data_IF_758388557717
#
_entry.id   IF_758388557717
#
_cell.length_a   1.000
_cell.length_b   1.000
_cell.length_c   1.000
_cell.angle_alpha   90.00
_cell.angle_beta   90.00
_cell.angle_gamma   90.00
#
_symmetry.space_group_name_H-M   'P 1'
#
loop_
_entity.id
_entity.type
_entity.pdbx_description
1 polymer ?
#
# COMPACT_ATOMS: atom_id res chain seq x y z
N UNK A 1 -28.24 -3.97 31.55
CA UNK A 1 -27.88 -2.59 32.02
C UNK A 1 -28.53 -1.64 31.71
N UNK A 2 -28.99 -0.21 32.15
CA UNK A 2 -30.02 0.42 31.84
C UNK A 2 -29.41 1.15 29.83
N UNK A 3 -30.44 1.35 29.06
CA UNK A 3 -30.65 1.58 28.15
C UNK A 3 -30.04 3.18 28.06
N UNK A 4 -30.08 3.52 29.35
CA UNK A 4 -29.67 5.27 29.82
C UNK A 4 -28.11 5.42 29.59
N UNK A 5 -27.84 4.32 29.90
CA UNK A 5 -25.38 4.32 29.95
C UNK A 5 -25.38 3.96 28.64
N UNK A 6 -26.08 3.66 27.85
CA UNK A 6 -25.47 3.17 26.57
C UNK A 6 -24.93 4.75 25.68
N UNK A 7 -26.10 5.44 24.89
CA UNK A 7 -26.23 6.44 24.23
C UNK A 7 -24.76 7.48 24.73
N UNK A 8 -24.83 7.50 26.16
CA UNK A 8 -24.20 8.47 26.79
C UNK A 8 -22.59 8.04 26.33
N UNK A 9 -22.43 6.62 26.71
CA UNK A 9 -21.01 6.18 26.45
C UNK A 9 -20.36 6.08 24.70
N UNK A 10 -21.29 6.07 24.60
CA UNK A 10 -20.76 5.62 22.38
C UNK A 10 -20.74 7.34 22.46
N UNK A 11 -21.33 8.42 22.14
CA UNK A 11 -21.05 9.50 22.96
C UNK A 11 -19.74 10.06 23.05
N UNK A 12 -19.11 9.53 24.41
CA UNK A 12 -17.88 9.39 24.91
C UNK A 12 -16.41 9.06 23.90
N UNK A 13 -17.55 7.97 23.46
CA UNK A 13 -16.33 6.70 22.65
C UNK A 13 -16.29 7.76 21.26
N UNK A 14 -17.49 8.69 20.56
CA UNK A 14 -17.00 9.01 19.16
C UNK A 14 -16.26 10.67 19.52
N UNK A 15 -16.13 10.95 20.45
CA UNK A 15 -15.69 12.17 21.05
C UNK A 15 -14.66 12.10 21.08
N UNK A 16 -13.97 10.83 21.68
CA UNK A 16 -12.24 10.50 22.23
C UNK A 16 -11.73 10.31 21.03
N UNK A 17 -12.56 9.31 19.98
CA UNK A 17 -11.67 8.84 19.18
C UNK A 17 -12.31 10.00 17.31
N UNK A 18 -13.23 10.71 17.96
CA UNK A 18 -12.97 12.28 17.06
C UNK A 18 -11.86 13.20 16.72
N UNK A 19 -10.91 13.19 18.45
CA UNK A 19 -9.84 13.94 18.57
C UNK A 19 -8.63 13.33 18.67
N UNK A 20 -8.62 11.55 18.10
CA UNK A 20 -7.65 10.77 18.05
C UNK A 20 -7.86 10.85 16.39
N UNK A 21 -8.87 10.89 16.15
CA UNK A 21 -8.49 10.93 14.11
C UNK A 21 -7.75 12.76 13.32
N UNK A 22 -8.57 13.11 14.11
CA UNK A 22 -8.06 14.37 14.13
C UNK A 22 -5.96 15.08 14.25
N UNK A 23 -5.48 14.21 15.43
CA UNK A 23 -4.17 14.16 15.67
C UNK A 23 -3.27 13.19 14.42
N UNK A 24 -4.46 12.13 14.31
CA UNK A 24 -3.86 11.54 13.32
C UNK A 24 -3.69 11.70 11.69
N UNK A 25 -4.69 12.37 11.58
CA UNK A 25 -4.65 12.73 10.56
C UNK A 25 -3.93 14.29 10.42
N UNK A 26 -3.83 14.98 11.11
CA UNK A 26 -2.50 16.22 11.14
C UNK A 26 -1.49 15.13 10.89
N UNK A 27 -0.94 13.78 11.48
CA UNK A 27 0.60 13.26 11.52
C UNK A 27 0.84 12.96 9.65
N UNK A 28 -0.59 12.39 9.06
CA UNK A 28 -0.41 11.89 7.76
C UNK A 28 -0.68 13.23 6.65
N UNK A 29 -0.95 14.24 7.25
CA UNK A 29 -0.74 15.54 6.20
C UNK A 29 0.48 15.70 6.33
N UNK A 30 1.05 16.45 7.66
CA UNK A 30 2.17 16.30 7.62
C UNK A 30 3.67 15.53 6.78
N UNK A 31 3.14 14.45 6.98
CA UNK A 31 3.82 13.75 6.21
C UNK A 31 3.68 13.89 4.82
N UNK A 32 2.63 13.72 4.41
CA UNK A 32 2.26 13.99 2.64
C UNK A 32 3.06 15.64 2.55
N UNK A 33 2.41 17.02 3.30
CA UNK A 33 3.07 18.22 2.92
C UNK A 33 4.92 17.92 3.02
N UNK A 34 4.93 17.37 3.82
CA UNK A 34 6.66 17.61 4.08
C UNK A 34 7.56 16.58 2.55
N UNK A 35 6.29 15.57 1.94
CA UNK A 35 7.05 14.86 0.90
C UNK A 35 6.64 15.14 -0.36
N UNK A 36 5.65 16.67 -0.51
CA UNK A 36 5.57 17.22 -1.68
C UNK A 36 6.59 18.21 -1.37
N UNK A 37 7.36 18.93 -0.55
CA UNK A 37 8.04 19.74 -0.22
C UNK A 37 7.85 21.67 -0.63
N UNK A 38 6.18 21.96 -0.43
CA UNK A 38 5.87 22.77 -0.32
C UNK A 38 5.91 24.04 0.73
N UNK A 39 6.15 24.96 0.82
CA UNK A 39 6.79 26.01 1.56
C UNK A 39 5.86 26.84 2.19
N UNK A 40 4.51 26.66 1.52
CA UNK A 40 2.91 27.41 1.72
C UNK A 40 1.97 26.34 1.76
N UNK A 41 1.79 26.42 3.13
CA UNK A 41 0.37 25.78 3.14
C UNK A 41 -1.13 26.46 1.95
N UNK A 42 -1.54 25.54 1.15
CA UNK A 42 -2.39 26.38 0.30
C UNK A 42 -3.94 25.60 0.27
N UNK A 43 -4.91 25.87 -0.09
CA UNK A 43 -6.12 25.10 -0.37
C UNK A 43 -6.32 23.95 -0.10
N UNK A 44 -5.30 22.99 -1.21
CA UNK A 44 -5.47 21.91 -1.02
C UNK A 44 -4.22 20.71 -0.43
N UNK A 45 -3.75 21.67 0.49
CA UNK A 45 -3.23 21.61 1.55
C UNK A 45 -4.72 20.95 2.84
N UNK A 46 -5.42 22.04 2.88
CA UNK A 46 -6.31 21.67 3.76
C UNK A 46 -7.29 20.98 3.54
N UNK A 47 -7.71 20.74 1.70
CA UNK A 47 -8.59 19.93 1.59
C UNK A 47 -7.98 18.37 1.52
N UNK A 48 -6.41 17.96 1.90
CA UNK A 48 -5.76 16.87 1.80
C UNK A 48 -6.31 16.72 3.37
N UNK A 49 -5.70 17.77 4.45
CA UNK A 49 -5.93 17.34 5.99
C UNK A 49 -7.71 17.28 6.13
N UNK A 50 -8.27 17.18 5.88
CA UNK A 50 -9.75 17.19 5.82
C UNK A 50 -10.01 15.49 5.28
N UNK A 51 -9.74 14.86 3.75
CA UNK A 51 -9.69 13.94 3.36
C UNK A 51 -8.68 12.45 4.67
N UNK A 52 -7.89 13.01 4.75
CA UNK A 52 -6.94 12.47 5.80
C UNK A 52 -7.85 12.05 7.46
N UNK A 53 -8.26 13.54 7.94
CA UNK A 53 -9.70 13.05 8.88
C UNK A 53 -10.44 12.17 8.62
N UNK A 54 -11.59 12.55 7.93
CA UNK A 54 -12.48 11.76 7.24
C UNK A 54 -12.27 10.37 7.02
N UNK A 55 -11.16 9.78 6.76
CA UNK A 55 -10.46 8.53 6.87
C UNK A 55 -10.60 8.06 8.19
N UNK A 56 -9.76 8.30 8.64
CA UNK A 56 -9.35 8.23 10.05
C UNK A 56 -10.93 7.75 11.09
N UNK A 57 -11.41 9.21 11.00
CA UNK A 57 -13.00 8.94 11.60
C UNK A 57 -13.74 7.93 10.98
N UNK A 58 -13.85 7.88 9.63
CA UNK A 58 -14.56 6.71 9.54
C UNK A 58 -14.27 5.21 10.04
N UNK A 59 -13.19 5.26 9.83
CA UNK A 59 -12.33 3.99 10.31
C UNK A 59 -12.31 3.71 11.46
N UNK A 60 -12.23 4.63 12.37
CA UNK A 60 -12.46 4.37 13.68
C UNK A 60 -14.24 4.54 14.36
N UNK A 61 -14.74 4.94 13.84
CA UNK A 61 -16.63 4.95 13.90
C UNK A 61 -16.50 3.38 13.58
N UNK A 62 -16.12 2.69 12.60
CA UNK A 62 -16.53 1.52 12.53
C UNK A 62 -15.49 1.09 13.59
N UNK A 63 -14.67 0.76 13.98
CA UNK A 63 -14.27 0.33 15.01
C UNK A 63 -15.04 0.23 16.32
N UNK A 64 -15.57 1.32 16.88
CA UNK A 64 -16.72 1.70 17.83
C UNK A 64 -17.68 0.86 17.71
N UNK A 65 -18.74 0.78 16.49
CA UNK A 65 -19.61 0.14 15.89
C UNK A 65 -19.65 -1.24 16.17
N UNK A 66 -18.44 -1.37 15.41
CA UNK A 66 -18.18 -3.46 15.54
C UNK A 66 -17.60 -3.53 16.75
N UNK A 67 -17.06 -3.43 17.85
CA UNK A 67 -16.67 -3.37 19.59
C UNK A 67 -18.29 -3.37 20.19
N UNK A 68 -19.16 -2.28 20.03
CA UNK A 68 -20.04 -1.97 20.31
C UNK A 68 -21.12 -3.18 20.30
N UNK A 69 -20.89 -3.67 19.17
CA UNK A 69 -21.91 -4.96 18.35
C UNK A 69 -21.73 -6.49 19.20
N UNK A 70 -20.05 -6.40 19.48
CA UNK A 70 -19.39 -7.82 19.81
C UNK A 70 -19.84 -7.95 21.23
N UNK A 71 -19.51 -6.75 21.91
CA UNK A 71 -19.77 -6.83 23.47
C UNK A 71 -20.85 -6.79 23.59
N UNK A 72 -21.96 -6.17 22.89
CA UNK A 72 -23.78 -6.94 22.97
C UNK A 72 -24.14 -7.83 23.21
N UNK A 73 -23.62 -8.87 21.68
CA UNK A 73 -23.46 -9.92 21.21
C UNK A 73 -23.12 -10.79 22.66
N UNK A 74 -21.72 -10.74 23.28
CA UNK A 74 -21.17 -11.23 24.11
C UNK A 74 -22.18 -11.18 25.51
N UNK A 75 -22.33 -9.69 25.91
CA UNK A 75 -23.62 -9.75 27.03
C UNK A 75 -24.68 -10.25 27.12
N UNK A 76 -24.97 -10.28 25.98
CA UNK A 76 -26.29 -10.97 25.38
C UNK A 76 -26.12 -12.49 25.58
N UNK A 77 -25.36 -13.20 25.28
CA UNK A 77 -25.44 -14.50 25.13
C UNK A 77 -24.68 -15.09 26.35
N UNK A 78 -24.05 -14.51 27.60
CA UNK A 78 -23.65 -14.68 29.02
C UNK A 78 -24.47 -14.80 29.72
N UNK A 79 -25.90 -14.15 29.79
CA UNK A 79 -26.79 -13.97 30.11
C UNK A 79 -27.71 -15.45 30.93
N UNK A 80 -27.75 -15.64 32.48
CA UNK A 80 -28.25 -16.69 33.37
C UNK A 80 -29.12 -16.31 33.23
N UNK A 81 -30.08 -15.22 34.32
CA UNK A 81 -31.38 -14.93 34.38
C UNK A 81 -31.57 -13.95 32.93
N UNK A 82 -33.08 -14.11 32.33
CA UNK A 82 -33.59 -13.52 31.17
C UNK A 82 -33.82 -12.02 31.61
N UNK A 83 -33.30 -11.44 32.56
CA UNK A 83 -33.65 -9.73 32.93
C UNK A 83 -33.10 -8.79 31.71
N UNK A 84 -32.46 -9.11 30.42
CA UNK A 84 -31.99 -8.34 29.91
C UNK A 84 -33.12 -7.83 28.87
N UNK A 85 -34.41 -6.74 29.28
CA UNK A 85 -34.99 -6.52 28.12
C UNK A 85 -34.71 -6.02 27.12
N UNK A 86 -35.34 -6.19 25.90
CA UNK A 86 -34.77 -5.83 24.38
C UNK A 86 -35.34 -4.73 24.31
N UNK A 87 -35.08 -3.39 24.76
CA UNK A 87 -35.78 -2.18 24.80
C UNK A 87 -35.18 -1.71 23.65
N UNK A 88 -34.54 -1.92 22.57
CA UNK A 88 -33.57 -1.19 21.62
C UNK A 88 -33.67 -0.71 20.45
N UNK A 89 -34.83 -0.39 20.84
CA UNK A 89 -35.65 0.56 19.21
C UNK A 89 -34.69 1.82 19.30
N UNK A 90 -34.12 2.95 20.38
CA UNK A 90 -33.45 4.11 20.06
C UNK A 90 -31.92 3.69 19.93
N UNK A 91 -31.17 3.01 20.55
CA UNK A 91 -30.21 2.44 20.07
C UNK A 91 -29.69 2.38 18.61
N UNK A 92 -30.69 1.30 17.99
CA UNK A 92 -30.69 0.93 16.87
C UNK A 92 -30.74 1.69 15.67
N UNK A 93 -30.99 2.56 16.07
CA UNK A 93 -31.12 4.08 14.17
C UNK A 93 -30.06 4.59 14.80
N UNK A 94 -29.67 5.13 15.55
CA UNK A 94 -27.98 5.42 15.72
C UNK A 94 -26.96 4.38 15.29
N UNK A 95 -27.49 3.64 15.61
CA UNK A 95 -26.34 2.48 15.42
C UNK A 95 -26.58 2.41 13.32
N UNK A 96 -27.45 2.26 12.53
CA UNK A 96 -27.63 2.55 11.63
C UNK A 96 -27.39 3.73 10.76
N UNK A 97 -27.74 4.93 11.63
CA UNK A 97 -26.93 5.79 10.99
C UNK A 97 -25.79 6.31 11.17
N UNK A 98 -24.82 5.73 12.45
CA UNK A 98 -23.42 5.69 12.08
C UNK A 98 -22.78 4.75 11.11
N UNK A 99 -23.40 3.46 11.39
CA UNK A 99 -22.76 2.54 9.80
C UNK A 99 -22.80 3.11 8.45
N UNK A 100 -24.36 4.04 8.17
CA UNK A 100 -23.88 4.75 6.96
C UNK A 100 -22.94 5.72 7.27
N UNK A 101 -23.25 6.45 7.45
CA UNK A 101 -21.82 7.36 7.78
C UNK A 101 -20.62 7.02 7.57
N UNK A 102 -20.32 5.83 8.46
CA UNK A 102 -18.88 5.40 8.42
C UNK A 102 -18.80 5.01 7.13
N UNK A 103 -19.78 4.37 6.73
CA UNK A 103 -19.42 3.70 5.06
C UNK A 103 -19.51 5.02 3.61
N UNK A 104 -19.87 5.50 4.01
CA UNK A 104 -20.10 6.87 3.03
C UNK A 104 -18.66 7.66 3.10
N UNK A 105 -18.28 8.13 4.16
CA UNK A 105 -17.01 8.33 4.52
C UNK A 105 -15.66 7.40 4.39
N UNK A 106 -16.02 6.42 4.05
CA UNK A 106 -14.69 5.04 4.05
C UNK A 106 -14.83 4.85 2.51
N UNK A 107 -16.09 5.65 1.86
CA UNK A 107 -16.01 5.37 0.42
C UNK A 107 -15.42 6.34 -0.53
N UNK A 108 -15.55 8.20 0.12
CA UNK A 108 -14.95 8.74 -0.18
C UNK A 108 -13.57 8.51 0.14
N UNK A 109 -12.57 8.09 0.92
CA UNK A 109 -11.17 7.42 1.42
C UNK A 109 -10.83 6.66 0.72
N UNK A 110 -11.45 5.45 0.45
CA UNK A 110 -11.20 4.95 -0.65
C UNK A 110 -11.01 5.52 -2.62
N UNK A 111 -11.83 6.22 -2.50
CA UNK A 111 -11.87 7.22 -3.70
C UNK A 111 -10.72 7.85 -3.48
N UNK A 112 -10.38 8.79 -2.80
CA UNK A 112 -9.10 9.19 -2.39
C UNK A 112 -7.32 8.71 -2.97
N UNK A 113 -7.45 7.25 -2.22
CA UNK A 113 -6.57 6.11 -2.32
C UNK A 113 -6.12 6.14 -3.56
N UNK A 114 -7.36 6.01 -4.59
CA UNK A 114 -7.65 5.68 -5.74
C UNK A 114 -6.84 6.38 -6.86
N UNK A 115 -7.53 7.62 -6.50
CA UNK A 115 -6.91 9.07 -7.07
C UNK A 115 -5.74 9.23 -7.07
N UNK A 116 -4.94 9.01 -5.84
CA UNK A 116 -3.52 9.26 -5.59
C UNK A 116 -2.74 8.03 -6.05
N UNK A 117 -3.08 6.81 -6.58
CA UNK A 117 -2.26 5.60 -6.78
C UNK A 117 -2.67 5.86 -8.17
N UNK A 118 -3.38 6.19 -8.95
CA UNK A 118 -3.61 7.10 -10.51
C UNK A 118 -2.67 7.61 -10.97
N UNK A 119 -1.86 8.51 -9.77
CA UNK A 119 -0.72 9.93 -10.10
C UNK A 119 0.22 9.19 -9.54
N UNK A 120 0.63 8.13 -9.99
CA UNK A 120 2.03 7.69 -9.41
C UNK A 120 3.20 7.97 -10.58
N UNK A 121 4.16 8.53 -10.48
CA UNK A 121 5.24 8.53 -11.90
C UNK A 121 6.40 7.41 -11.68
N UNK A 122 6.15 6.04 -12.39
CA UNK A 122 7.32 4.81 -12.63
C UNK A 122 8.02 4.90 -13.90
N UNK A 123 9.08 4.81 -13.45
CA UNK A 123 10.14 4.76 -14.64
C UNK A 123 10.94 3.48 -14.34
N UNK A 124 11.19 3.02 -15.61
CA UNK A 124 12.48 1.71 -15.90
C UNK A 124 13.40 2.37 -16.47
N UNK A 125 14.43 2.36 -15.57
CA UNK A 125 15.64 2.04 -15.91
C UNK A 125 16.23 1.11 -16.36
N UNK A 126 16.85 0.71 -17.72
CA UNK A 126 17.86 -0.14 -18.23
C UNK A 126 18.89 0.14 -18.14
N UNK A 127 19.46 -1.06 -17.64
CA UNK A 127 20.91 -1.28 -17.38
C UNK A 127 22.06 -1.78 -18.33
N UNK A 128 21.39 -1.88 -19.46
CA UNK A 128 21.96 -2.90 -20.22
C UNK A 128 22.55 -1.43 -21.30
N UNK A 129 23.64 -2.19 -22.18
CA UNK A 129 24.34 -0.93 -23.15
C UNK A 129 24.32 -1.87 -24.48
N UNK A 130 24.67 -1.08 -25.53
CA UNK A 130 24.12 -2.19 -26.80
C UNK A 130 25.92 -2.33 -26.57
N UNK A 131 26.42 -3.62 -27.10
CA UNK A 131 27.18 -4.71 -27.22
C UNK A 131 28.25 -4.17 -28.40
N UNK A 132 29.56 -2.88 -28.45
CA UNK A 132 30.37 -2.49 -29.34
C UNK A 132 29.93 -2.06 -30.82
N UNK A 133 29.27 -0.80 -30.78
CA UNK A 133 29.43 0.16 -31.70
C UNK A 133 28.41 -0.61 -33.38
N UNK A 134 28.38 -2.16 -33.03
CA UNK A 134 26.81 -2.51 -34.12
C UNK A 134 25.93 -1.90 -33.41
N UNK A 135 25.09 -1.70 -34.56
CA UNK A 135 23.40 -1.61 -34.70
C UNK A 135 22.56 -2.70 -33.87
N UNK A 136 23.34 -3.33 -32.30
CA UNK A 136 22.44 -4.39 -31.97
C UNK A 136 21.86 -3.59 -31.03
N UNK A 137 20.59 -3.06 -31.31
CA UNK A 137 19.63 -2.53 -30.53
C UNK A 137 19.43 -3.26 -29.25
N UNK A 138 19.24 -2.78 -27.85
CA UNK A 138 19.35 -3.17 -26.83
C UNK A 138 18.00 -3.92 -26.76
N UNK A 139 17.66 -5.02 -26.34
CA UNK A 139 16.35 -5.44 -26.21
C UNK A 139 15.51 -4.92 -25.45
N UNK A 140 13.78 -4.50 -25.93
CA UNK A 140 12.87 -3.57 -25.03
C UNK A 140 12.04 -4.76 -24.07
N UNK A 141 12.25 -6.40 -24.88
CA UNK A 141 11.89 -7.21 -24.19
C UNK A 141 11.34 -7.12 -22.23
N UNK A 142 12.85 -7.01 -22.21
CA UNK A 142 13.17 -6.92 -20.40
C UNK A 142 12.31 -6.50 -20.13
N UNK A 143 12.49 -4.65 -20.67
CA UNK A 143 11.57 -4.22 -19.86
C UNK A 143 9.77 -3.99 -19.84
N UNK A 144 9.76 -4.61 -21.73
CA UNK A 144 8.20 -4.93 -21.21
C UNK A 144 7.82 -6.34 -20.16
N UNK A 145 8.56 -7.14 -20.14
CA UNK A 145 8.03 -8.33 -19.12
C UNK A 145 8.02 -8.05 -17.36
N UNK A 146 9.35 -6.71 -17.35
CA UNK A 146 9.06 -6.29 -15.65
C UNK A 146 7.91 -5.11 -15.54
N UNK A 147 7.65 -4.53 -16.94
CA UNK A 147 6.29 -3.69 -17.18
C UNK A 147 5.07 -4.39 -16.68
N UNK A 148 4.90 -6.09 -17.01
CA UNK A 148 3.69 -6.63 -17.02
C UNK A 148 3.45 -7.34 -15.79
N UNK A 149 5.20 -7.65 -14.79
CA UNK A 149 4.99 -8.57 -13.83
C UNK A 149 5.15 -7.24 -12.87
N UNK A 150 5.12 -6.13 -12.87
CA UNK A 150 4.75 -4.86 -12.01
C UNK A 150 3.25 -4.51 -11.84
N UNK A 151 2.38 -4.69 -13.37
CA UNK A 151 1.15 -4.49 -13.41
C UNK A 151 0.40 -5.40 -12.56
N UNK A 152 1.18 -6.74 -12.42
CA UNK A 152 0.22 -7.54 -12.05
C UNK A 152 0.43 -7.41 -10.13
N UNK A 153 1.46 -6.73 -9.93
CA UNK A 153 1.24 -7.17 -8.19
C UNK A 153 0.66 -5.94 -7.91
N UNK A 154 0.49 -4.40 -8.69
CA UNK A 154 -0.14 -3.63 -8.38
C UNK A 154 -1.58 -3.57 -7.97
N UNK A 155 -2.39 -5.16 -8.29
CA UNK A 155 -3.41 -5.50 -7.90
C UNK A 155 -3.20 -6.95 -6.90
N UNK A 156 -2.32 -7.37 -6.45
CA UNK A 156 -2.20 -8.50 -5.73
C UNK A 156 -2.56 -8.31 -4.18
N UNK A 157 -3.22 -9.10 -3.48
CA UNK A 157 -3.72 -8.87 -2.89
C UNK A 157 -3.53 -10.75 -2.04
N UNK A 158 -3.13 -10.22 -1.05
CA UNK A 158 -2.30 -11.74 0.54
C UNK A 158 -4.38 -12.52 0.40
N UNK A 159 -5.28 -11.98 0.78
CA UNK A 159 -6.58 -12.57 1.09
C UNK A 159 -7.29 -12.25 -0.17
N UNK A 160 -7.65 -13.64 -0.90
CA UNK A 160 -8.14 -13.53 -2.12
C UNK A 160 -10.02 -13.10 -1.59
N UNK A 161 -10.25 -12.55 -2.38
CA UNK A 161 -11.72 -11.85 -2.02
C UNK A 161 -12.92 -12.94 -2.73
N UNK A 162 -12.70 -13.90 -3.62
CA UNK A 162 -13.86 -14.88 -3.98
C UNK A 162 -13.44 -16.27 -2.37
N UNK A 163 -12.54 -16.47 -2.04
CA UNK A 163 -12.41 -17.43 -0.78
C UNK A 163 -12.97 -16.94 0.12
N UNK A 164 -12.91 -15.08 0.07
CA UNK A 164 -13.07 -14.76 1.27
C UNK A 164 -14.65 -14.67 1.84
N UNK A 165 -15.43 -14.43 0.32
CA UNK A 165 -17.05 -14.12 0.68
C UNK A 165 -17.51 -15.50 0.36
N UNK A 166 -16.94 -16.44 0.12
CA UNK A 166 -17.25 -18.56 0.28
C UNK A 166 -16.91 -18.32 1.78
N UNK A 167 -15.95 -18.65 2.22
CA UNK A 167 -15.44 -18.84 3.53
C UNK A 167 -17.17 -18.16 4.71
N UNK A 168 -16.54 -16.55 4.54
CA UNK A 168 -17.79 -16.38 4.85
C UNK A 168 -19.29 -16.58 4.90
N UNK A 169 -19.63 -16.88 3.59
CA UNK A 169 -20.68 -17.89 3.71
C UNK A 169 -20.85 -19.00 4.08
N UNK A 170 -20.01 -19.94 3.90
CA UNK A 170 -20.15 -20.91 5.02
C UNK A 170 -19.80 -21.42 6.10
N UNK A 171 -19.40 -20.09 6.51
CA UNK A 171 -19.28 -19.71 8.03
C UNK A 171 -20.68 -19.47 8.89
N UNK A 172 -21.64 -18.66 8.00
CA UNK A 172 -22.51 -18.17 8.56
C UNK A 172 -23.85 -19.07 8.40
N UNK A 173 -24.11 -19.89 7.28
CA UNK A 173 -24.77 -20.37 6.12
C UNK A 173 -24.93 -22.11 6.74
N UNK A 174 -23.40 -22.75 6.64
CA UNK A 174 -23.17 -24.04 6.03
C UNK A 174 -23.20 -24.34 7.94
N UNK A 175 -22.16 -23.55 8.46
CA UNK A 175 -22.26 -24.24 10.00
C UNK A 175 -23.26 -23.65 10.96
N UNK A 176 -24.02 -22.86 10.13
CA UNK A 176 -24.92 -21.94 10.92
C UNK A 176 -24.72 -21.16 12.33
N UNK A 177 -23.28 -20.41 11.75
CA UNK A 177 -23.03 -19.22 12.70
C UNK A 177 -24.08 -18.48 12.68
N UNK A 178 -24.85 -17.85 11.57
CA UNK A 178 -25.90 -16.89 11.84
C UNK A 178 -26.91 -16.73 13.01
N UNK A 179 -27.37 -18.44 13.44
CA UNK A 179 -27.89 -18.32 14.56
C UNK A 179 -27.22 -17.65 15.85
N UNK A 180 -26.20 -17.18 16.33
CA UNK A 180 -25.54 -16.66 17.07
C UNK A 180 -26.57 -15.24 17.44
N UNK A 181 -26.49 -14.98 16.05
CA UNK A 181 -27.47 -13.17 15.90
C UNK A 181 -28.66 -13.27 16.47
N UNK A 182 -29.26 -14.45 17.06
CA UNK A 182 -30.82 -14.52 17.35
C UNK A 182 -31.13 -14.10 18.24
N UNK A 183 -32.18 -13.51 18.56
CA UNK A 183 -32.91 -13.00 20.21
C UNK A 183 -32.76 -14.46 20.96
N UNK A 184 -33.04 -15.79 20.52
CA UNK A 184 -33.07 -16.24 21.67
C UNK A 184 -31.47 -16.69 22.33
N UNK A 185 -31.40 -16.57 23.64
CA UNK A 185 -30.72 -17.54 24.72
C UNK A 185 -30.46 -18.51 24.79
N UNK A 186 -31.88 -19.58 24.31
CA UNK A 186 -31.46 -20.34 25.05
C UNK A 186 -31.13 -21.63 23.81
N UNK A 187 -30.68 -21.11 22.23
CA UNK A 187 -30.18 -21.84 21.16
C UNK A 187 -29.06 -22.14 20.99
N UNK A 188 -27.92 -22.05 22.34
CA UNK A 188 -26.63 -22.52 22.20
C UNK A 188 -26.48 -23.98 22.90
N UNK A 189 -27.90 -24.23 23.12
CA UNK A 189 -27.88 -26.03 23.53
C UNK A 189 -28.95 -26.40 22.36
N UNK A 190 -28.36 -26.95 21.43
CA UNK A 190 -28.69 -27.98 19.80
C UNK A 190 -29.83 -28.94 20.49
N UNK A 191 -31.15 -28.57 20.64
CA UNK A 191 -32.02 -29.92 20.46
C UNK A 191 -33.34 -29.19 21.09
N UNK A 192 -34.12 -28.19 20.48
CA UNK A 192 -35.49 -28.29 20.61
C UNK A 192 -36.12 -28.15 19.13
N UNK A 193 -36.97 -28.70 19.10
CA UNK A 193 -37.74 -29.01 17.47
C UNK A 193 -38.31 -27.83 17.72
N UNK A 194 -37.90 -27.50 16.07
CA UNK A 194 -38.54 -26.05 15.22
C UNK A 194 -39.91 -26.12 15.10
N UNK A 195 -40.69 -25.60 15.91
CA UNK A 195 -42.68 -25.15 15.32
C UNK A 195 -42.32 -24.61 14.02
N UNK A 196 -43.03 -25.41 13.21
CA UNK A 196 -43.16 -24.69 12.08
C UNK A 196 -43.65 -23.14 11.08
N UNK A 197 -43.35 -22.35 12.84
CA UNK A 197 -44.15 -21.44 12.61
C UNK A 197 -43.26 -20.24 13.92
N UNK A 198 -42.10 -20.66 13.87
CA UNK A 198 -41.47 -19.76 14.47
C UNK A 198 -40.22 -18.93 13.95
N UNK A 199 -40.91 -17.75 14.02
CA UNK A 199 -39.64 -16.84 13.03
C UNK A 199 -38.92 -15.92 13.62
N UNK A 200 -37.48 -16.59 13.88
CA UNK A 200 -36.23 -15.85 14.53
C UNK A 200 -36.64 -14.13 14.26
N UNK A 201 -36.86 -13.52 15.26
CA UNK A 201 -36.38 -11.87 15.00
C UNK A 201 -34.49 -12.06 15.20
N UNK A 202 -34.09 -10.73 14.53
CA UNK A 202 -32.68 -10.65 14.74
C UNK A 202 -32.88 -9.23 14.79
N UNK A 203 -31.91 -9.03 15.62
CA UNK A 203 -31.55 -7.79 15.80
C UNK A 203 -30.47 -7.25 14.97
N UNK A 204 -30.36 -5.44 14.28
CA UNK A 204 -29.49 -5.41 13.58
C UNK A 204 -27.85 -5.33 14.32
N UNK A 205 -27.74 -5.34 15.31
CA UNK A 205 -26.52 -4.89 16.51
C UNK A 205 -26.27 -6.14 16.55
N UNK A 206 -26.98 -7.38 16.62
CA UNK A 206 -26.56 -9.13 17.24
C UNK A 206 -25.74 -9.38 15.85
N UNK A 207 -26.62 -9.31 14.21
CA UNK A 207 -26.46 -9.34 13.01
C UNK A 207 -24.75 -9.02 12.39
N UNK A 208 -25.06 -7.77 13.10
CA UNK A 208 -23.72 -6.92 12.66
C UNK A 208 -22.52 -7.35 13.69
N UNK A 209 -22.70 -7.92 14.90
CA UNK A 209 -21.77 -8.29 15.82
C UNK A 209 -20.94 -9.97 15.34
N UNK A 210 -21.72 -10.46 15.12
CA UNK A 210 -21.83 -12.07 14.41
C UNK A 210 -21.43 -11.91 12.69
N UNK A 211 -21.51 -10.94 12.47
CA UNK A 211 -21.08 -10.64 10.65
C UNK A 211 -19.61 -10.10 10.63
N UNK A 212 -19.68 -9.61 12.11
CA UNK A 212 -17.77 -9.24 12.21
C UNK A 212 -17.16 -10.11 12.38
N UNK A 213 -17.32 -10.92 13.71
CA UNK A 213 -16.43 -12.29 13.89
C UNK A 213 -16.10 -12.86 13.12
N UNK A 214 -17.25 -13.36 12.02
CA UNK A 214 -16.87 -14.64 11.06
C UNK A 214 -15.96 -13.67 10.03
N UNK A 215 -16.38 -12.01 9.44
CA UNK A 215 -15.13 -11.57 8.72
C UNK A 215 -13.65 -11.52 8.80
N UNK A 216 -13.37 -11.23 10.58
CA UNK A 216 -13.16 -10.86 11.30
C UNK A 216 -11.83 -12.49 11.37
N UNK A 217 -12.78 -13.41 11.71
CA UNK A 217 -11.98 -14.77 11.67
C UNK A 217 -11.75 -15.54 10.28
N UNK A 218 -12.13 -15.19 9.20
CA UNK A 218 -12.10 -15.52 8.05
C UNK A 218 -10.42 -14.32 7.38
N UNK A 219 -10.69 -13.34 7.95
CA UNK A 219 -9.02 -12.67 7.45
C UNK A 219 -8.33 -13.59 8.11
N UNK A 220 -8.15 -13.21 9.51
CA UNK A 220 -7.25 -14.42 10.06
C UNK A 220 -6.84 -16.02 9.50
N UNK A 221 -7.79 -16.70 9.26
CA UNK A 221 -7.63 -17.93 8.96
C UNK A 221 -6.81 -17.86 7.62
N UNK A 222 -7.29 -17.03 6.53
CA UNK A 222 -6.24 -16.65 5.43
C UNK A 222 -5.10 -15.98 5.26
N UNK A 223 -4.90 -15.40 6.22
CA UNK A 223 -4.06 -14.70 6.63
C UNK A 223 -2.64 -15.57 6.90
N UNK A 224 -3.12 -16.41 8.12
CA UNK A 224 -2.60 -17.18 8.28
C UNK A 224 -2.00 -18.71 7.19
N UNK A 225 -2.96 -19.22 6.89
CA UNK A 225 -2.67 -19.65 5.55
C UNK A 225 -1.82 -18.94 4.54
N UNK A 226 -1.78 -18.09 4.86
CA UNK A 226 -0.93 -17.02 3.56
C UNK A 226 0.50 -17.12 3.90
N UNK A 227 0.56 -16.34 5.39
CA UNK A 227 2.38 -16.71 5.74
C UNK A 227 2.68 -18.04 5.81
N UNK A 228 1.77 -19.29 6.75
CA UNK A 228 2.33 -20.31 6.89
C UNK A 228 3.57 -21.19 6.03
N UNK A 229 1.77 -20.97 5.41
CA UNK A 229 1.66 -22.36 3.77
C UNK A 229 2.05 -21.74 3.04
N UNK A 230 1.38 -20.71 2.00
CA UNK A 230 1.71 -20.46 0.97
C UNK A 230 2.85 -19.49 0.50
N UNK A 231 3.24 -18.28 1.07
CA UNK A 231 4.33 -17.82 1.03
C UNK A 231 5.97 -18.18 1.46
N UNK A 232 5.69 -19.52 2.40
CA UNK A 232 6.90 -20.21 2.34
C UNK A 232 7.11 -21.43 1.62
N UNK A 233 6.09 -22.17 0.75
CA UNK A 233 6.08 -23.19 0.01
C UNK A 233 5.74 -22.94 -1.43
N UNK A 234 5.10 -22.41 -1.75
CA UNK A 234 4.67 -22.02 -2.80
C UNK A 234 5.49 -20.93 -3.57
N UNK A 235 5.19 -19.16 -3.21
CA UNK A 235 5.87 -18.32 -3.70
C UNK A 235 5.79 -17.02 -2.69
N UNK A 236 7.17 -15.80 -2.70
CA UNK A 236 6.89 -15.02 -2.38
C UNK A 236 7.03 -14.23 -3.72
N UNK A 237 5.53 -13.62 -4.06
CA UNK A 237 5.70 -12.88 -5.58
C UNK A 237 6.78 -11.27 -5.56
N UNK A 238 6.54 -10.50 -4.03
CA UNK A 238 7.22 -9.50 -3.95
C UNK A 238 8.94 -9.94 -3.50
N UNK A 239 9.28 -11.15 -3.71
CA UNK A 239 10.96 -11.09 -3.90
C UNK A 239 10.85 -11.33 -4.96
N UNK A 240 10.39 -12.79 -5.47
CA UNK A 240 10.57 -12.87 -7.03
C UNK A 240 10.48 -11.71 -8.19
N UNK A 241 9.40 -10.48 -7.60
CA UNK A 241 9.66 -9.76 -8.64
C UNK A 241 10.88 -8.71 -8.34
N UNK A 242 11.70 -8.50 -6.84
CA UNK A 242 12.59 -7.97 -6.71
C UNK A 242 14.45 -8.48 -7.55
N UNK A 243 14.07 -9.52 -7.72
CA UNK A 243 14.77 -10.83 -8.08
C UNK A 243 14.57 -10.52 -9.44
N UNK A 244 13.70 -10.30 -9.90
CA UNK A 244 13.16 -10.20 -11.74
C UNK A 244 14.27 -9.26 -12.50
N UNK A 245 13.93 -8.17 -11.27
CA UNK A 245 14.42 -6.64 -11.71
C UNK A 245 15.70 -6.94 -11.77
N UNK A 246 16.95 -7.36 -11.12
CA UNK A 246 17.73 -7.69 -11.00
C UNK A 246 18.50 -8.75 -12.30
N UNK A 247 17.60 -9.81 -12.22
CA UNK A 247 18.01 -10.75 -13.19
C UNK A 247 17.32 -9.82 -14.60
N UNK A 248 16.75 -9.34 -15.11
CA UNK A 248 16.74 -8.53 -16.08
C UNK A 248 17.06 -7.73 -16.07
N UNK A 249 18.49 -7.21 -15.43
CA UNK A 249 19.27 -5.35 -15.28
C UNK A 249 18.03 -4.24 -15.28
N UNK A 250 17.10 -4.20 -14.93
CA UNK A 250 15.89 -3.05 -14.85
C UNK A 250 15.74 -2.56 -13.27
N UNK A 251 16.49 -1.60 -13.38
CA UNK A 251 15.78 -0.77 -11.95
C UNK A 251 14.29 -0.23 -11.67
N UNK A 252 13.70 -0.01 -10.97
CA UNK A 252 12.62 0.90 -11.39
C UNK A 252 12.52 2.59 -10.18
N UNK A 253 12.16 3.07 -10.90
CA UNK A 253 12.19 4.53 -10.15
C UNK A 253 10.56 5.16 -9.70
N UNK A 254 10.16 5.40 -8.58
CA UNK A 254 8.68 5.39 -8.54
C UNK A 254 8.77 6.34 -7.69
N UNK A 255 8.14 7.72 -7.99
CA UNK A 255 7.29 8.83 -7.26
C UNK A 255 6.26 9.11 -7.30
N UNK A 256 5.95 8.68 -5.98
CA UNK A 256 4.68 8.69 -5.33
C UNK A 256 3.95 9.99 -4.91
N UNK A 257 5.23 11.40 -4.28
CA UNK A 257 5.15 12.52 -4.45
C UNK A 257 6.01 13.37 -5.28
N UNK A 258 6.00 14.56 -5.19
CA UNK A 258 7.68 15.16 -5.51
C UNK A 258 8.61 15.55 -5.25
N UNK A 259 9.27 14.79 -3.63
CA UNK A 259 10.22 14.76 -3.00
C UNK A 259 10.45 13.37 -2.64
N UNK A 260 9.38 12.85 -2.91
CA UNK A 260 9.37 11.41 -1.90
C UNK A 260 9.06 10.11 -3.37
N UNK A 261 9.58 9.36 -3.03
CA UNK A 261 9.47 7.81 -4.11
C UNK A 261 9.99 6.62 -3.55
N UNK A 262 10.16 5.93 -4.31
CA UNK A 262 10.04 4.38 -3.88
C UNK A 262 11.42 3.75 -5.02
N UNK A 263 12.44 3.14 -4.60
CA UNK A 263 13.33 2.88 -5.46
C UNK A 263 13.56 1.07 -5.41
N UNK A 264 13.73 0.26 -6.69
CA UNK A 264 13.92 -1.08 -6.65
C UNK A 264 14.77 -1.08 -7.46
N UNK A 265 16.59 -1.37 -7.00
CA UNK A 265 17.59 -1.69 -7.68
C UNK A 265 17.56 -3.02 -8.07
N UNK A 266 17.47 -2.80 -9.37
CA UNK A 266 17.71 -4.54 -10.35
C UNK A 266 18.90 -4.21 -11.32
N UNK A 267 20.19 -3.75 -10.61
CA UNK A 267 21.31 -3.98 -12.04
C UNK A 267 21.54 -5.16 -11.79
N UNK A 268 22.18 -5.74 -12.60
CA UNK A 268 22.03 -7.39 -12.29
C UNK A 268 24.07 -7.14 -12.11
N UNK A 269 25.03 -8.03 -11.20
CA UNK A 269 25.79 -7.75 -10.46
C UNK A 269 27.03 -8.56 -12.18
N UNK A 270 26.39 -9.18 -12.69
CA UNK A 270 26.85 -9.45 -13.64
C UNK A 270 27.09 -8.69 -15.09
N UNK A 271 26.23 -7.53 -14.96
CA UNK A 271 26.32 -6.52 -16.14
C UNK A 271 25.35 -6.85 -17.03
N UNK A 272 25.70 -7.59 -17.89
CA UNK A 272 24.80 -7.71 -19.20
C UNK A 272 23.83 -9.14 -18.90
N UNK A 273 22.67 -8.96 -19.22
CA UNK A 273 21.54 -9.84 -19.13
C UNK A 273 20.92 -11.14 -20.27
N UNK A 274 21.40 -10.06 -21.59
CA UNK A 274 20.53 -10.91 -22.93
C UNK A 274 22.23 -11.98 -22.58
N UNK A 275 22.20 -12.87 -22.67
CA UNK A 275 23.01 -13.80 -23.11
C UNK A 275 22.16 -14.87 -22.95
N UNK A 276 23.07 -16.16 -23.61
CA UNK A 276 22.26 -17.67 -23.95
C UNK A 276 22.23 -17.77 -22.61
N UNK A 277 21.50 -19.41 -22.82
CA UNK A 277 20.88 -19.74 -21.17
C UNK A 277 22.22 -20.39 -20.70
N UNK A 278 22.96 -21.37 -21.73
CA UNK A 278 24.64 -21.46 -21.19
C UNK A 278 25.12 -20.30 -19.86
N UNK A 279 25.53 -19.34 -20.64
CA UNK A 279 26.26 -18.21 -19.97
C UNK A 279 25.12 -18.14 -18.97
N UNK A 280 23.47 -17.61 -18.60
CA UNK A 280 22.76 -18.01 -17.64
C UNK A 280 23.25 -18.86 -16.32
N UNK A 281 23.30 -20.31 -17.05
CA UNK A 281 23.21 -21.31 -16.00
C UNK A 281 25.11 -20.79 -15.23
N UNK A 282 25.52 -20.04 -15.90
CA UNK A 282 27.17 -20.15 -15.42
C UNK A 282 27.47 -18.87 -14.37
N UNK A 283 26.08 -17.70 -15.10
CA UNK A 283 26.30 -16.82 -13.91
C UNK A 283 25.44 -16.99 -12.79
N UNK A 284 24.23 -17.64 -13.10
CA UNK A 284 23.68 -18.40 -11.33
C UNK A 284 24.83 -19.31 -11.20
N UNK A 285 25.25 -20.28 -11.46
CA UNK A 285 26.19 -21.01 -10.55
C UNK A 285 27.55 -19.73 -9.95
N UNK A 286 27.91 -18.99 -10.58
CA UNK A 286 28.71 -18.07 -9.91
C UNK A 286 28.19 -17.49 -8.87
N UNK A 287 26.88 -17.41 -8.50
CA UNK A 287 25.99 -16.54 -7.82
C UNK A 287 25.65 -17.23 -6.76
N UNK A 288 25.65 -18.42 -6.74
CA UNK A 288 25.30 -19.93 -6.34
C UNK A 288 26.53 -19.70 -5.66
N UNK A 289 27.82 -19.52 -5.62
CA UNK A 289 29.22 -20.13 -5.33
C UNK A 289 30.02 -18.94 -4.12
N UNK A 290 28.90 -17.95 -4.48
CA UNK A 290 29.26 -16.22 -4.01
C UNK A 290 30.65 -15.91 -4.15
N UNK A 291 30.87 -15.49 -5.92
CA UNK A 291 32.26 -15.41 -6.61
C UNK A 291 31.38 -14.14 -7.50
N UNK A 292 29.88 -14.08 -7.18
CA UNK A 292 29.70 -12.50 -7.99
C UNK A 292 29.68 -11.27 -6.37
N UNK A 293 29.94 -9.68 -7.35
CA UNK A 293 29.43 -8.82 -6.21
C UNK A 293 27.60 -9.39 -5.73
N UNK A 294 27.45 -8.59 -4.79
CA UNK A 294 25.97 -8.63 -4.10
C UNK A 294 25.27 -8.21 -4.64
N UNK A 295 23.56 -8.47 -5.09
CA UNK A 295 22.75 -7.91 -6.17
C UNK A 295 22.47 -6.23 -5.27
N UNK A 296 22.40 -5.54 -3.70
CA UNK A 296 22.07 -4.81 -3.77
C UNK A 296 23.08 -3.43 -4.41
N UNK A 297 22.47 -2.03 -3.89
CA UNK A 297 22.52 -1.33 -4.04
C UNK A 297 24.23 -0.47 -3.48
N UNK A 298 24.64 -0.95 -2.25
CA UNK A 298 25.56 -0.26 -1.69
C UNK A 298 26.92 -2.11 -1.64
N UNK A 299 28.18 -1.72 -2.07
CA UNK A 299 29.36 -2.77 -1.87
C UNK A 299 29.14 -3.50 -0.76
N UNK A 300 28.74 -4.67 -0.53
CA UNK A 300 28.51 -5.81 1.04
C UNK A 300 26.73 -5.97 1.07
N UNK A 301 25.68 -4.76 0.97
CA UNK A 301 24.23 -4.94 0.95
C UNK A 301 23.89 -5.85 0.12
N UNK A 302 23.02 -7.04 0.82
CA UNK A 302 21.53 -7.72 0.05
C UNK A 302 20.59 -6.51 -0.21
N UNK A 303 20.15 -5.63 0.55
CA UNK A 303 19.02 -4.42 0.58
C UNK A 303 19.00 -3.98 -1.63
N UNK A 304 17.78 -3.86 -1.94
CA UNK A 304 17.62 -3.58 -3.38
C UNK A 304 16.13 -3.20 -3.03
N UNK A 305 15.60 -2.69 -2.18
CA UNK A 305 14.57 -1.93 -2.00
C UNK A 305 14.75 -0.85 -1.19
N UNK A 306 14.53 0.53 -1.23
CA UNK A 306 14.74 1.80 -0.67
C UNK A 306 13.34 2.70 -1.08
N UNK A 307 13.62 3.58 0.30
CA UNK A 307 12.64 4.85 -0.01
C UNK A 307 12.98 5.85 0.05
N UNK A 308 13.13 6.74 -1.13
CA UNK A 308 13.63 8.04 -1.23
C UNK A 308 13.03 9.63 -1.17
N UNK A 309 14.05 9.98 -0.64
CA UNK A 309 13.73 11.71 -0.41
C UNK A 309 14.98 12.13 -1.83
N UNK A 310 13.93 12.86 -1.96
CA UNK A 310 14.25 13.64 -3.31
C UNK A 310 14.85 15.09 -3.21
N UNK A 311 15.80 15.78 -3.62
CA UNK A 311 16.09 17.30 -3.51
C UNK A 311 15.42 17.95 -4.78
N UNK A 312 15.04 18.92 -4.74
CA UNK A 312 14.55 20.20 -5.25
C UNK A 312 14.96 20.40 -7.10
N UNK A 313 16.39 20.32 -6.37
CA UNK A 313 17.24 20.85 -8.12
C UNK A 313 17.37 19.58 -8.95
N UNK A 314 17.25 18.12 -8.37
CA UNK A 314 17.15 17.04 -8.60
C UNK A 314 15.82 17.23 -9.66
N UNK A 315 14.53 17.16 -8.96
CA UNK A 315 13.34 17.14 -8.99
C UNK A 315 12.68 18.02 -10.15
N UNK A 316 13.59 19.21 -10.24
CA UNK A 316 13.44 20.32 -10.88
C UNK A 316 13.94 19.80 -12.53
N UNK A 317 15.15 19.33 -12.60
CA UNK A 317 16.11 18.12 -13.45
C UNK A 317 14.82 17.08 -14.15
N UNK A 318 14.59 16.59 -13.33
CA UNK A 318 13.77 14.77 -13.52
C UNK A 318 12.68 15.81 -14.39
N UNK A 319 11.97 16.57 -14.42
CA UNK A 319 10.76 17.23 -14.59
C UNK A 319 10.90 17.98 -16.01
N UNK A 320 12.31 18.37 -15.73
CA UNK A 320 12.41 19.35 -17.33
C UNK A 320 12.69 17.73 -18.19
N UNK A 321 13.12 16.99 -18.10
CA UNK A 321 13.53 16.04 -18.77
C UNK A 321 12.27 14.88 -19.09
N UNK A 322 11.26 14.39 -18.16
CA UNK A 322 10.32 13.99 -18.30
C UNK A 322 8.96 14.79 -18.92
N UNK A 323 9.12 16.41 -18.70
CA UNK A 323 7.93 16.82 -19.69
C UNK A 323 8.24 17.00 -21.71
N UNK A 324 9.64 17.15 -21.14
CA UNK A 324 10.08 16.86 -23.24
C UNK A 324 9.42 15.30 -23.59
N UNK A 325 9.34 14.50 -22.81
CA UNK A 325 9.01 13.08 -23.53
C UNK A 325 7.74 13.23 -23.03
N UNK A 326 7.02 14.06 -22.26
CA UNK A 326 5.17 13.93 -22.54
C UNK A 326 5.32 14.72 -23.74
N UNK A 327 5.53 15.85 -24.11
CA UNK A 327 5.54 16.84 -24.98
C UNK A 327 5.24 16.08 -26.35
N UNK A 328 6.46 15.41 -26.82
CA UNK A 328 6.35 14.42 -27.67
C UNK A 328 5.89 13.14 -28.13
N UNK A 329 5.04 12.39 -26.87
CA UNK A 329 4.55 11.71 -26.83
C UNK A 329 3.03 11.86 -26.91
N UNK A 330 2.45 13.45 -26.58
CA UNK A 330 1.24 14.03 -27.01
C UNK A 330 1.17 14.28 -28.38
N UNK A 331 1.91 15.12 -29.26
CA UNK A 331 2.52 14.94 -30.23
C UNK A 331 2.82 13.75 -31.37
N UNK A 332 2.94 12.93 -30.82
CA UNK A 332 2.88 11.70 -31.43
C UNK A 332 1.50 11.20 -31.96
N UNK A 333 0.69 11.44 -30.93
CA UNK A 333 -0.98 10.92 -31.01
C UNK A 333 -1.06 11.46 -32.10
N UNK A 334 -1.37 12.88 -32.13
CA UNK A 334 -1.74 13.56 -33.02
C UNK A 334 -1.23 14.49 -34.45
N UNK A 335 -0.27 14.22 -34.58
CA UNK A 335 0.12 14.03 -36.13
C UNK A 335 0.39 12.76 -36.88
N UNK A 336 0.88 12.95 -38.04
CA UNK A 336 0.77 12.13 -39.13
C UNK A 336 1.96 11.56 -39.41
N UNK A 337 3.03 12.65 -38.94
CA UNK A 337 4.95 11.97 -39.05
C UNK A 337 5.05 11.29 -37.62
N UNK A 338 4.31 9.92 -37.36
CA UNK A 338 4.82 9.35 -36.42
C UNK A 338 6.43 8.65 -36.16
N UNK A 339 6.90 8.35 -37.56
CA UNK A 339 8.54 7.87 -37.63
C UNK A 339 9.23 8.73 -36.74
N UNK A 340 9.17 10.27 -37.14
CA UNK A 340 10.21 11.38 -36.54
C UNK A 340 10.03 11.14 -35.19
N UNK A 341 8.85 11.49 -34.71
CA UNK A 341 8.39 11.51 -33.10
C UNK A 341 8.72 10.40 -32.27
N UNK A 342 8.79 9.04 -33.08
CA UNK A 342 9.14 8.11 -32.11
C UNK A 342 10.57 7.95 -32.30
N UNK A 343 11.46 8.54 -32.73
CA UNK A 343 12.69 8.74 -32.95
C UNK A 343 13.62 10.11 -31.82
N UNK A 344 12.75 10.91 -31.39
CA UNK A 344 12.88 12.21 -30.38
C UNK A 344 12.00 11.25 -29.39
N UNK A 345 11.20 10.72 -29.04
CA UNK A 345 10.51 10.25 -27.90
C UNK A 345 11.69 8.85 -27.39
N UNK A 346 12.05 8.36 -28.28
CA UNK A 346 13.44 7.36 -27.72
C UNK A 346 14.82 8.13 -27.78
N UNK A 347 14.87 8.82 -28.34
CA UNK A 347 16.06 9.90 -27.47
C UNK A 347 15.94 10.40 -25.98
N UNK A 348 14.48 10.70 -26.11
CA UNK A 348 14.21 11.74 -24.43
C UNK A 348 14.07 10.67 -23.68
N UNK A 349 13.54 9.62 -24.14
CA UNK A 349 13.50 8.53 -22.43
C UNK A 349 15.03 7.79 -22.45
N UNK A 350 15.77 7.70 -23.68
CA UNK A 350 17.28 7.55 -23.21
C UNK A 350 17.95 8.81 -22.38
N UNK A 351 18.01 10.10 -22.65
CA UNK A 351 18.49 11.19 -21.99
C UNK A 351 18.05 11.14 -20.56
N UNK A 352 17.12 10.97 -20.23
CA UNK A 352 16.03 10.17 -18.72
C UNK A 352 16.80 9.35 -18.35
N UNK A 353 16.55 7.79 -19.05
CA UNK A 353 17.63 7.24 -18.72
C UNK A 353 19.10 7.16 -18.32
N UNK A 354 19.75 7.42 -18.92
CA UNK A 354 21.43 8.20 -18.55
C UNK A 354 21.44 9.08 -17.48
N UNK A 355 20.49 10.44 -17.58
CA UNK A 355 20.70 10.59 -16.30
C UNK A 355 20.46 10.40 -15.11
N UNK A 356 19.29 9.37 -14.70
CA UNK A 356 18.93 8.88 -13.92
C UNK A 356 20.32 7.35 -13.71
N UNK A 357 21.02 6.54 -14.41
CA UNK A 357 22.03 5.87 -14.14
C UNK A 357 23.42 6.68 -13.82
N UNK A 358 23.34 8.09 -14.32
CA UNK A 358 24.16 8.79 -13.92
C UNK A 358 24.31 9.13 -12.32
N UNK A 359 22.71 9.53 -11.77
CA UNK A 359 22.47 9.60 -10.37
C UNK A 359 23.05 8.40 -9.94
N UNK A 360 22.71 6.89 -9.93
CA UNK A 360 22.36 6.18 -9.04
C UNK A 360 24.15 5.89 -9.28
N UNK A 361 24.81 5.88 -9.74
CA UNK A 361 26.55 6.26 -10.20
C UNK A 361 27.00 6.75 -9.45
N UNK A 362 26.37 7.96 -8.55
CA UNK A 362 27.37 8.93 -8.02
C UNK A 362 28.11 9.65 -9.24
N UNK A 363 27.97 9.29 -10.40
CA UNK A 363 29.05 10.66 -11.39
C UNK A 363 27.58 12.30 -11.74
N UNK A 364 26.99 12.24 -10.67
CA UNK A 364 26.42 13.92 -10.84
C UNK A 364 26.97 14.37 -9.16
N UNK A 365 28.00 15.09 -9.49
CA UNK A 365 28.57 15.86 -8.19
C UNK A 365 27.68 16.71 -7.90
N UNK A 366 26.71 17.23 -8.14
CA UNK A 366 25.80 18.08 -7.72
C UNK A 366 24.71 17.35 -7.14
N UNK A 367 24.57 15.93 -7.37
CA UNK A 367 23.51 15.75 -6.25
C UNK A 367 23.91 14.30 -6.19
N UNK A 368 24.72 14.28 -4.97
CA UNK A 368 25.28 13.32 -3.91
C UNK A 368 23.87 12.78 -3.29
N UNK A 369 23.97 11.30 -2.82
CA UNK A 369 23.30 10.99 -1.77
C UNK A 369 23.54 10.20 -0.72
N UNK A 370 23.27 9.75 0.08
CA UNK A 370 23.41 8.84 1.49
C UNK A 370 22.36 7.71 1.44
N UNK A 371 22.72 6.78 1.96
CA UNK A 371 21.80 5.26 2.35
C UNK A 371 21.36 5.55 3.79
N UNK A 372 20.48 5.74 4.42
CA UNK A 372 20.27 5.48 5.82
C UNK A 372 19.35 4.32 6.29
N UNK A 373 19.55 4.02 7.59
CA UNK A 373 18.18 3.36 8.03
C UNK A 373 17.42 4.21 8.46
N UNK A 374 15.88 3.94 8.66
CA UNK A 374 15.11 4.51 9.70
C UNK A 374 14.89 4.31 10.73
N UNK A 375 14.74 5.33 11.59
CA UNK A 375 14.71 5.00 12.85
C UNK A 375 13.39 4.92 13.52
N UNK A 376 12.94 3.97 14.63
CA UNK A 376 11.91 3.17 14.81
C UNK A 376 10.37 4.11 14.72
N UNK A 377 10.58 5.52 14.83
CA UNK A 377 9.47 6.14 15.41
C UNK A 377 8.56 6.82 13.69
N UNK A 378 9.94 7.06 12.70
CA UNK A 378 9.32 7.14 11.34
C UNK A 378 8.85 5.80 10.64
N UNK A 379 9.14 4.75 11.24
CA UNK A 379 8.58 3.26 11.03
C UNK A 379 7.28 3.66 11.42
N UNK A 380 6.82 3.44 12.71
CA UNK A 380 6.01 3.74 13.34
C UNK A 380 4.84 4.83 12.41
N UNK A 381 5.06 6.23 12.36
CA UNK A 381 4.47 7.52 11.75
C UNK A 381 4.24 7.45 10.28
N UNK A 382 5.49 6.30 9.77
CA UNK A 382 5.69 6.66 8.27
C UNK A 382 6.08 8.20 7.98
N UNK A 383 7.04 8.33 8.92
CA UNK A 383 7.22 9.83 8.66
C UNK A 383 8.86 10.00 8.77
N UNK A 384 9.31 10.48 7.62
CA UNK A 384 10.68 10.81 7.71
C UNK A 384 11.09 12.62 8.09
N UNK A 385 11.97 11.69 9.16
CA UNK A 385 12.60 13.19 10.13
C UNK A 385 13.69 13.52 9.30
N UNK A 386 14.05 15.02 9.21
CA UNK A 386 14.86 15.89 9.01
C UNK A 386 16.02 15.37 9.36
N UNK A 387 17.13 14.88 8.88
CA UNK A 387 18.21 14.75 9.67
C UNK A 387 19.59 15.85 8.97
N UNK A 388 19.61 16.59 10.21
CA UNK A 388 21.05 17.31 9.75
C UNK A 388 22.18 16.55 9.56
N UNK A 389 22.86 16.59 8.73
CA UNK A 389 24.10 15.59 7.94
C UNK A 389 25.22 16.73 9.18
N UNK A 390 26.30 16.10 9.05
CA UNK A 390 27.29 16.80 9.98
C UNK A 390 27.54 18.11 9.21
N UNK A 391 29.27 18.83 9.50
CA UNK A 391 29.41 19.84 9.18
C UNK A 391 29.68 19.84 8.15
N UNK A 392 30.60 19.30 7.12
CA UNK A 392 31.09 18.64 6.08
C UNK A 392 30.38 18.88 4.98
N UNK A 393 29.00 18.84 5.14
CA UNK A 393 27.78 18.58 4.44
C UNK A 393 26.85 20.24 4.70
N UNK A 394 26.97 21.27 4.33
CA UNK A 394 26.73 22.63 4.59
C UNK A 394 25.38 23.06 4.87
N UNK A 395 24.94 23.47 6.06
CA UNK A 395 23.73 23.54 6.57
C UNK A 395 22.69 24.61 5.17
N UNK A 396 23.03 24.21 3.46
CA UNK A 396 22.17 24.93 2.72
C UNK A 396 20.95 23.78 1.94
N UNK A 397 20.94 22.62 1.75
CA UNK A 397 20.86 21.44 1.08
C UNK A 397 19.56 20.96 1.72
N UNK A 398 18.36 20.81 0.59
CA UNK A 398 17.52 19.64 0.90
C UNK A 398 18.26 18.44 0.36
N UNK A 399 18.72 17.59 1.08
CA UNK A 399 19.09 16.42 0.80
C UNK A 399 18.65 15.10 0.87
N UNK A 400 19.11 14.39 -0.66
CA UNK A 400 18.78 13.31 -0.98
C UNK A 400 18.87 12.29 -0.05
N UNK A 401 17.76 11.38 0.37
CA UNK A 401 18.18 9.91 0.79
C UNK A 401 17.51 8.37 0.26
N UNK A 402 18.35 7.59 0.05
CA UNK A 402 17.84 6.50 0.08
C UNK A 402 17.84 5.90 1.93
N UNK A 403 16.58 4.87 1.79
CA UNK A 403 16.59 4.17 3.18
C UNK A 403 15.76 3.25 2.63
N UNK A 404 16.74 2.67 3.29
CA UNK A 404 16.88 1.23 3.26
C UNK A 404 16.08 0.22 3.90
N UNK A 405 15.13 -0.61 3.62
CA UNK A 405 13.59 -0.98 4.22
C UNK A 405 14.22 -2.20 5.13
#
# INVERSE_FOLDING_TARGET
MNLEIYTPSVLIALGVVSGLAVIVGLIQTCAWYSRTGKEIIDLPTLGKLLLHILGTVSTLIFLVIAGVSVWWLILFKIQYNGTFESNISTPQSTFKMLLIVSFILKTVDILHLIIRQSRIDIFFIDWERSKSGTANTVSAWRTCFVANEFNEIQTFRRIHVAFHLLFTLFFLKVINLENIASIDSRFANASLPISSNYTMEYESIFRSGTGFLVLLGTVFIQYFFYILIYQRLVEDKIINFVDLCSFSNISIFILDQNRHGYYIHGRSPHGITDVNIKDMIMNLERESRLMSVGRGLEANSPEQSFIMKINRTFRSQYDLLFRKYDDYARHRRARDNKEYFTDILLQSYQNLNKFLCAFIDHALPTHQYVIRNRYFLEKVFNFEFQVALGPDLTDTIDNFFFVGK
#
